data_IF_179384350343
#
_entry.id   IF_179384350343
#
_cell.length_a   1.000
_cell.length_b   1.000
_cell.length_c   1.000
_cell.angle_alpha   90.00
_cell.angle_beta   90.00
_cell.angle_gamma   90.00
#
_symmetry.space_group_name_H-M   'P 1'
#
loop_
_entity.id
_entity.type
_entity.pdbx_description
1 polymer ?
#
# COMPACT_ATOMS: atom_id res chain seq x y z
N UNK A 1 -48.07 -6.23 -15.51
CA UNK A 1 -46.91 -7.03 -14.48
C UNK A 1 -46.49 -5.52 -13.76
N UNK A 2 -46.60 -5.16 -12.32
CA UNK A 2 -46.07 -4.38 -11.41
C UNK A 2 -44.41 -3.84 -11.57
N UNK A 3 -44.12 -3.03 -11.72
CA UNK A 3 -42.82 -2.28 -11.83
C UNK A 3 -42.50 -2.59 -10.54
N UNK A 4 -41.23 -3.67 -10.33
CA UNK A 4 -40.58 -3.74 -9.32
C UNK A 4 -39.64 -3.02 -8.88
N UNK A 5 -39.86 -2.53 -7.53
CA UNK A 5 -38.68 -1.16 -6.82
C UNK A 5 -37.61 -2.24 -6.34
N UNK A 6 -36.01 -1.58 -6.66
CA UNK A 6 -34.88 -2.39 -6.25
C UNK A 6 -34.49 -1.03 -5.31
N UNK A 7 -34.87 -0.07 -4.87
CA UNK A 7 -34.47 0.59 -3.88
C UNK A 7 -34.18 0.18 -2.55
N UNK A 8 -33.11 0.53 -2.19
CA UNK A 8 -32.38 -0.56 -0.73
C UNK A 8 -32.02 -1.79 -0.89
N UNK A 9 -32.12 -2.55 -1.89
CA UNK A 9 -31.61 -3.96 -2.15
C UNK A 9 -30.33 -4.16 -2.20
N UNK A 10 -29.40 -5.09 -1.73
CA UNK A 10 -28.03 -4.86 -2.21
C UNK A 10 -27.63 -6.48 -2.60
N UNK A 11 -27.21 -6.27 -3.94
CA UNK A 11 -26.60 -7.09 -4.96
C UNK A 11 -24.96 -7.56 -4.47
N UNK A 12 -24.49 -8.15 -3.64
CA UNK A 12 -22.84 -8.17 -2.99
C UNK A 12 -22.69 -7.29 -2.17
N UNK A 13 -21.69 -6.42 -3.10
CA UNK A 13 -20.94 -5.22 -2.47
C UNK A 13 -21.64 -3.99 -2.99
N UNK A 14 -22.90 -4.13 -3.70
CA UNK A 14 -23.80 -2.84 -3.82
C UNK A 14 -24.54 -2.58 -3.24
N UNK A 15 -25.30 -1.66 -3.11
CA UNK A 15 -26.48 -1.25 -2.84
C UNK A 15 -27.25 -0.34 -3.54
N UNK A 16 -28.23 -0.63 -4.08
CA UNK A 16 -28.98 0.15 -4.63
C UNK A 16 -29.88 1.58 -4.26
N UNK A 17 -29.37 2.72 -4.86
CA UNK A 17 -29.78 4.22 -4.00
C UNK A 17 -30.55 4.75 -4.64
N UNK A 18 -30.87 4.47 -5.88
CA UNK A 18 -32.33 4.70 -6.66
C UNK A 18 -31.94 4.60 -8.10
N UNK A 19 -33.87 4.56 -8.80
CA UNK A 19 -33.55 4.38 -10.23
C UNK A 19 -33.54 5.30 -11.24
N UNK A 20 -32.88 5.07 -11.94
CA UNK A 20 -32.29 6.39 -13.10
C UNK A 20 -33.28 6.34 -14.43
N UNK A 21 -32.97 7.42 -15.08
CA UNK A 21 -33.62 7.50 -16.47
C UNK A 21 -33.17 6.01 -17.21
N UNK A 22 -33.76 5.55 -18.12
CA UNK A 22 -33.69 4.60 -19.14
C UNK A 22 -33.72 4.74 -20.16
N UNK A 23 -31.97 4.47 -19.78
CA UNK A 23 -30.66 3.71 -21.40
C UNK A 23 -31.56 3.32 -22.22
N UNK A 24 -31.99 4.02 -23.20
CA UNK A 24 -32.86 2.93 -24.42
C UNK A 24 -34.16 2.16 -24.00
N UNK A 25 -34.18 0.64 -24.16
CA UNK A 25 -35.30 -0.01 -23.43
C UNK A 25 -34.89 -0.71 -22.29
N UNK A 26 -33.49 -0.19 -21.87
CA UNK A 26 -32.43 -0.97 -19.98
C UNK A 26 -33.31 0.04 -18.94
N UNK A 27 -33.84 -0.65 -17.73
CA UNK A 27 -33.85 0.33 -16.74
C UNK A 27 -32.42 0.39 -15.96
N UNK A 28 -32.04 1.85 -15.60
CA UNK A 28 -30.52 1.92 -14.78
C UNK A 28 -31.05 2.46 -13.49
N UNK A 29 -29.89 1.75 -12.36
CA UNK A 29 -30.22 2.32 -11.03
C UNK A 29 -28.68 2.51 -10.71
N UNK A 30 -29.01 3.27 -10.11
CA UNK A 30 -27.78 4.21 -9.53
C UNK A 30 -27.49 3.11 -8.37
N UNK A 31 -25.99 2.39 -8.07
CA UNK A 31 -25.72 1.76 -6.69
C UNK A 31 -24.45 2.32 -6.17
N UNK A 32 -24.10 2.38 -4.90
CA UNK A 32 -23.58 2.62 -4.08
C UNK A 32 -22.75 1.14 -3.48
N UNK A 33 -21.32 1.13 -3.78
CA UNK A 33 -20.31 0.15 -3.18
C UNK A 33 -20.18 0.34 -2.02
N UNK A 34 -19.62 -0.66 -1.08
CA UNK A 34 -19.43 -0.73 -0.25
C UNK A 34 -18.16 0.22 0.05
N UNK A 35 -17.35 0.65 -0.92
CA UNK A 35 -15.79 0.71 -1.48
C UNK A 35 -15.96 2.09 -1.76
N UNK A 36 -17.29 2.86 -1.03
CA UNK A 36 -17.99 4.19 -1.48
C UNK A 36 -17.69 4.75 -2.71
N UNK A 37 -17.34 4.31 -3.57
CA UNK A 37 -17.45 4.73 -5.22
C UNK A 37 -19.62 3.96 -5.97
N UNK A 38 -19.93 5.08 -6.85
CA UNK A 38 -21.04 5.21 -7.12
C UNK A 38 -20.87 4.52 -8.14
N UNK A 39 -22.06 3.25 -8.80
CA UNK A 39 -21.90 3.02 -10.43
C UNK A 39 -23.10 3.35 -10.89
N UNK A 40 -23.22 3.12 -11.95
CA UNK A 40 -24.65 3.08 -12.89
C UNK A 40 -24.72 1.39 -13.47
N UNK A 41 -25.69 0.70 -13.25
CA UNK A 41 -25.84 -0.52 -13.63
C UNK A 41 -27.18 -0.76 -14.09
N UNK A 42 -27.04 -1.57 -14.60
CA UNK A 42 -28.94 -2.31 -15.50
C UNK A 42 -29.18 -2.92 -14.32
N UNK A 43 -30.80 -2.96 -14.57
CA UNK A 43 -31.60 -3.67 -13.60
C UNK A 43 -31.12 -5.53 -14.18
N UNK A 44 -30.96 -5.76 -15.51
CA UNK A 44 -30.16 -7.18 -15.17
C UNK A 44 -28.95 -7.85 -14.92
N UNK A 45 -28.11 -6.33 -15.00
CA UNK A 45 -26.54 -6.69 -14.69
C UNK A 45 -26.58 -7.14 -13.21
N UNK A 46 -27.48 -6.36 -12.25
CA UNK A 46 -27.57 -6.44 -11.10
C UNK A 46 -28.26 -7.77 -10.46
N UNK A 47 -29.18 -8.21 -10.92
CA UNK A 47 -29.50 -9.30 -11.00
C UNK A 47 -29.20 -10.76 -11.50
N UNK A 48 -27.73 -10.65 -12.05
CA UNK A 48 -27.25 -11.98 -12.93
C UNK A 48 -25.53 -11.56 -12.57
N UNK A 49 -24.87 -10.35 -12.95
CA UNK A 49 -23.36 -10.40 -13.03
C UNK A 49 -22.82 -9.40 -11.94
N UNK A 50 -22.97 -8.05 -11.80
CA UNK A 50 -22.60 -7.21 -11.08
C UNK A 50 -22.98 -7.28 -9.66
N UNK A 51 -21.70 -7.46 -8.88
CA UNK A 51 -21.98 -7.38 -7.20
C UNK A 51 -20.79 -6.47 -7.10
N UNK A 52 -20.20 -5.79 -7.52
CA UNK A 52 -19.44 -4.64 -6.96
C UNK A 52 -18.81 -3.63 -8.03
N UNK A 53 -18.60 -2.58 -7.59
CA UNK A 53 -17.67 -1.65 -8.44
C UNK A 53 -16.79 -2.25 -9.64
N UNK A 54 -16.29 -2.90 -9.02
CA UNK A 54 -14.68 -3.34 -9.78
C UNK A 54 -13.92 -3.34 -8.87
N UNK A 55 -13.95 -3.37 -7.76
CA UNK A 55 -13.27 -3.06 -6.17
C UNK A 55 -12.68 -4.35 -5.68
N UNK A 56 -13.24 -5.58 -6.70
CA UNK A 56 -12.92 -7.14 -5.40
C UNK A 56 -11.29 -7.54 -6.83
N UNK A 57 -10.71 -7.46 -6.25
CA UNK A 57 -9.57 -7.87 -6.35
C UNK A 57 -8.00 -7.37 -7.18
N UNK A 58 -7.99 -6.05 -7.01
CA UNK A 58 -6.58 -5.08 -7.13
C UNK A 58 -6.40 -5.16 -5.57
N UNK A 59 -5.38 -5.06 -4.80
CA UNK A 59 -4.90 -4.51 -3.77
C UNK A 59 -5.11 -2.99 -4.01
N UNK A 60 -5.42 -2.31 -3.14
CA UNK A 60 -5.34 -0.43 -3.05
C UNK A 60 -4.11 -0.39 -4.33
N UNK A 61 -4.27 -0.10 -5.62
CA UNK A 61 -3.37 0.31 -6.71
C UNK A 61 -3.12 1.91 -5.46
N UNK A 62 -2.37 2.15 -4.40
CA UNK A 62 -2.09 3.56 -4.16
C UNK A 62 -1.38 4.17 -5.01
N UNK A 63 -2.27 4.88 -5.46
CA UNK A 63 -2.12 5.87 -6.86
C UNK A 63 -2.51 7.19 -6.26
N UNK A 64 -2.99 7.26 -4.88
CA UNK A 64 -2.78 8.30 -3.68
C UNK A 64 -1.78 8.56 -4.59
N UNK A 65 -1.51 10.17 -4.69
CA UNK A 65 0.11 10.88 -5.62
C UNK A 65 0.92 10.96 -3.95
N UNK A 66 1.30 10.37 -3.15
CA UNK A 66 2.12 10.07 -1.83
C UNK A 66 3.76 10.22 -2.98
N UNK A 67 4.72 10.77 -2.43
CA UNK A 67 5.88 11.15 -2.96
C UNK A 67 6.93 9.67 -2.98
N UNK A 68 7.36 9.61 -4.18
CA UNK A 68 7.71 8.18 -4.92
C UNK A 68 9.39 8.42 -4.65
N UNK A 69 9.60 8.31 -3.25
CA UNK A 69 10.93 8.73 -2.60
C UNK A 69 11.89 7.24 -2.63
N UNK A 70 11.65 6.59 -1.43
CA UNK A 70 12.00 5.75 -0.92
C UNK A 70 11.75 4.36 -1.84
N UNK A 71 10.79 4.04 -2.11
CA UNK A 71 10.31 2.63 -2.96
C UNK A 71 11.61 2.70 -4.14
N UNK A 72 11.57 4.14 -4.94
CA UNK A 72 12.27 4.52 -6.40
C UNK A 72 13.63 3.81 -5.90
N UNK A 73 14.25 4.53 -5.41
CA UNK A 73 15.19 4.09 -5.14
C UNK A 73 15.77 2.81 -4.59
N UNK A 74 14.90 1.66 -3.99
CA UNK A 74 15.09 0.51 -4.16
C UNK A 74 14.73 0.11 -5.68
N UNK A 75 14.10 0.51 -6.49
CA UNK A 75 13.79 0.15 -7.48
C UNK A 75 14.73 0.25 -8.96
N UNK A 76 15.60 1.47 -8.63
CA UNK A 76 16.41 2.15 -9.36
C UNK A 76 18.35 0.95 -8.90
N UNK A 77 18.43 1.33 -7.60
CA UNK A 77 19.33 0.12 -6.97
C UNK A 77 18.84 -1.70 -7.76
N UNK A 78 17.89 -2.05 -8.05
CA UNK A 78 16.95 -3.10 -8.67
C UNK A 78 17.77 -3.18 -9.97
N UNK A 79 18.05 -2.18 -10.58
CA UNK A 79 17.58 -2.13 -12.00
C UNK A 79 18.94 -2.39 -12.30
N UNK A 80 19.95 -1.68 -11.76
CA UNK A 80 21.64 -1.32 -11.86
C UNK A 80 22.31 -2.91 -12.08
N UNK A 81 22.05 -2.85 -10.15
CA UNK A 81 22.70 -4.74 -9.71
C UNK A 81 22.04 -5.94 -9.21
N UNK A 82 20.29 -5.80 -10.26
CA UNK A 82 19.70 -7.06 -10.09
C UNK A 82 19.33 -7.00 -8.51
N UNK A 83 18.68 -8.53 -8.23
CA UNK A 83 18.18 -8.90 -6.95
C UNK A 83 19.03 -8.70 -6.14
N UNK A 84 18.90 -8.00 -4.84
CA UNK A 84 19.46 -8.40 -3.70
C UNK A 84 19.93 -10.09 -3.59
N UNK A 85 18.97 -10.85 -3.35
CA UNK A 85 18.96 -12.32 -3.41
C UNK A 85 20.32 -12.90 -4.25
N UNK A 86 20.97 -12.21 -5.14
CA UNK A 86 21.84 -12.36 -5.94
C UNK A 86 23.34 -12.23 -5.77
N UNK A 87 23.17 -11.63 -4.32
CA UNK A 87 24.35 -10.78 -3.46
C UNK A 87 24.63 -11.45 -2.43
N UNK A 88 25.63 -11.90 -1.56
CA UNK A 88 25.82 -12.08 -0.41
C UNK A 88 25.36 -10.86 0.62
N UNK A 89 25.30 -11.09 2.04
CA UNK A 89 24.92 -9.80 2.86
C UNK A 89 26.25 -9.49 3.26
N UNK A 90 26.81 -8.58 3.19
CA UNK A 90 27.78 -7.86 3.73
C UNK A 90 28.17 -8.14 5.37
N UNK A 91 27.11 -8.20 6.08
CA UNK A 91 27.57 -8.22 7.50
C UNK A 91 27.53 -9.76 7.86
N UNK A 92 27.14 -10.64 7.25
CA UNK A 92 27.12 -12.65 7.62
C UNK A 92 27.61 -13.26 6.06
N UNK A 93 27.76 -14.28 6.75
CA UNK A 93 27.99 -15.40 5.31
C UNK A 93 26.26 -15.93 5.07
N UNK A 94 25.25 -15.19 5.01
CA UNK A 94 23.77 -15.20 4.65
C UNK A 94 23.58 -14.93 3.12
N UNK A 95 22.65 -15.49 2.32
CA UNK A 95 22.26 -14.50 0.71
C UNK A 95 21.45 -12.72 1.30
N UNK A 96 21.33 -12.29 0.67
CA UNK A 96 21.20 -10.60 1.10
C UNK A 96 19.49 -10.92 0.22
N UNK A 97 18.54 -10.78 1.29
CA UNK A 97 17.24 -10.32 0.99
C UNK A 97 16.59 -9.36 0.59
N UNK A 98 17.37 -8.03 0.94
CA UNK A 98 17.11 -6.75 0.55
C UNK A 98 18.44 -5.75 0.31
N UNK A 99 18.24 -4.68 -0.52
CA UNK A 99 19.21 -4.10 -0.73
C UNK A 99 18.72 -2.76 0.66
N UNK A 100 20.04 -2.45 1.46
CA UNK A 100 20.08 -1.60 2.76
C UNK A 100 20.91 -0.29 2.35
N UNK A 101 20.00 0.50 2.49
CA UNK A 101 20.60 2.19 2.53
C UNK A 101 21.73 2.51 3.84
N UNK A 102 23.06 2.76 2.90
CA UNK A 102 23.80 3.24 3.99
C UNK A 102 24.06 4.26 4.61
N UNK A 103 23.40 5.17 5.59
CA UNK A 103 23.54 6.78 5.81
C UNK A 103 24.95 7.61 5.46
N UNK A 104 24.46 8.61 5.19
CA UNK A 104 25.94 9.54 5.27
C UNK A 104 25.89 10.03 3.43
N UNK A 105 25.07 10.12 2.81
CA UNK A 105 24.96 10.53 1.58
C UNK A 105 24.86 11.99 1.76
N UNK A 106 25.22 12.92 1.18
CA UNK A 106 24.85 14.25 1.61
C UNK A 106 24.04 15.17 0.99
N UNK A 107 23.15 14.59 0.28
CA UNK A 107 22.03 14.32 -0.40
C UNK A 107 21.61 14.00 0.42
N UNK A 108 21.18 13.24 1.67
CA UNK A 108 20.37 12.15 2.00
C UNK A 108 18.87 13.00 1.70
N UNK A 109 18.25 12.31 1.87
CA UNK A 109 16.33 12.89 1.51
C UNK A 109 15.73 11.94 2.60
N UNK A 110 14.22 12.30 3.06
CA UNK A 110 13.27 12.01 3.74
C UNK A 110 11.90 11.19 3.20
N UNK A 111 12.04 10.56 2.90
CA UNK A 111 10.42 9.63 2.46
C UNK A 111 9.01 10.71 2.89
N UNK A 112 8.15 10.13 2.75
CA UNK A 112 6.83 10.64 3.34
C UNK A 112 6.83 9.89 4.94
N UNK A 113 6.60 10.58 5.82
CA UNK A 113 5.69 10.00 6.84
C UNK A 113 5.22 9.16 6.52
N UNK A 114 5.19 8.13 8.01
CA UNK A 114 3.82 7.14 7.67
C UNK A 114 2.04 7.78 8.13
N UNK A 115 0.94 7.80 7.93
CA UNK A 115 -0.15 7.82 7.69
C UNK A 115 -0.51 7.61 9.24
N UNK A 116 -0.11 6.11 9.78
CA UNK A 116 -0.47 6.14 11.25
C UNK A 116 0.77 7.12 12.27
N UNK A 117 1.49 7.76 11.78
CA UNK A 117 2.53 8.26 12.76
C UNK A 117 3.33 9.30 11.73
N UNK A 118 2.46 10.20 11.31
CA UNK A 118 2.95 11.84 10.75
C UNK A 118 3.75 12.65 11.29
N UNK A 119 4.02 12.70 12.27
CA UNK A 119 4.77 13.35 12.77
C UNK A 119 6.67 12.82 12.84
N UNK A 120 6.57 11.24 13.01
CA UNK A 120 7.77 10.91 12.63
C UNK A 120 8.45 11.47 11.45
N UNK A 121 10.08 11.73 11.73
CA UNK A 121 10.42 11.83 10.42
C UNK A 121 10.38 10.56 9.83
N UNK A 122 10.00 10.78 7.89
CA UNK A 122 9.80 9.76 6.99
C UNK A 122 11.40 9.11 7.01
N UNK A 123 11.31 7.83 5.76
CA UNK A 123 12.45 6.76 5.88
C UNK A 123 13.15 7.78 5.23
N UNK A 124 15.17 7.39 5.53
CA UNK A 124 16.13 8.05 4.65
C UNK A 124 15.92 7.11 3.88
N UNK A 125 16.58 7.79 2.57
CA UNK A 125 16.99 7.44 1.29
C UNK A 125 18.13 8.35 0.77
N UNK A 126 18.66 7.90 -0.23
CA UNK A 126 19.15 8.93 -1.23
C UNK A 126 19.20 8.59 -2.72
N UNK A 127 19.70 8.91 -3.31
CA UNK A 127 19.25 9.04 -4.61
C UNK A 127 20.92 8.55 -5.54
N UNK A 128 21.62 8.19 -4.83
CA UNK A 128 22.94 7.34 -5.38
C UNK A 128 23.30 5.93 -4.78
N UNK A 129 23.04 5.13 -6.32
CA UNK A 129 23.32 3.42 -6.10
C UNK A 129 24.42 3.17 -5.16
N UNK A 130 25.03 3.64 -4.87
CA UNK A 130 26.87 3.57 -3.98
C UNK A 130 26.40 3.27 -3.13
N UNK A 131 25.25 3.84 -2.19
CA UNK A 131 25.09 4.02 -0.95
C UNK A 131 24.03 2.72 -0.31
N UNK A 132 23.54 2.19 -1.39
CA UNK A 132 22.98 0.86 -1.25
C UNK A 132 24.02 -0.55 -1.07
N UNK A 133 23.97 -1.35 -0.23
CA UNK A 133 24.51 -2.35 0.17
C UNK A 133 23.54 -3.71 0.57
N UNK A 134 23.82 -4.78 -0.24
CA UNK A 134 22.98 -6.28 0.31
C UNK A 134 23.05 -6.86 1.41
N UNK A 135 22.00 -6.53 1.81
CA UNK A 135 21.86 -7.34 3.68
C UNK A 135 20.93 -8.51 3.81
N UNK A 136 21.01 -9.36 4.58
CA UNK A 136 19.69 -10.28 4.93
C UNK A 136 18.53 -9.41 6.14
N UNK A 137 17.59 -10.01 6.49
CA UNK A 137 16.54 -9.15 7.09
C UNK A 137 17.15 -8.91 8.40
N UNK A 138 17.84 -9.91 9.09
CA UNK A 138 17.91 -9.76 10.77
C UNK A 138 19.66 -8.87 10.48
N UNK A 139 20.67 -8.86 9.21
CA UNK A 139 21.22 -7.52 9.89
C UNK A 139 20.99 -6.35 8.99
N UNK A 140 20.19 -6.13 8.52
CA UNK A 140 19.21 -4.72 8.17
C UNK A 140 18.65 -4.24 9.32
N UNK A 141 17.65 -5.21 9.86
CA UNK A 141 17.06 -5.26 11.28
C UNK A 141 17.55 -4.59 11.98
N UNK A 142 18.91 -4.65 12.26
CA UNK A 142 20.16 -4.38 13.15
C UNK A 142 20.62 -2.96 12.94
N UNK A 143 20.84 -2.88 12.11
CA UNK A 143 21.60 -1.66 10.98
C UNK A 143 20.55 -0.39 11.63
N UNK A 144 19.56 -0.83 10.89
CA UNK A 144 17.99 0.08 11.75
C UNK A 144 17.76 0.95 13.11
N UNK A 145 18.38 -0.39 13.58
CA UNK A 145 18.22 -0.15 15.04
C UNK A 145 19.00 0.42 15.71
N UNK A 146 20.12 0.36 15.07
CA UNK A 146 21.52 0.93 15.20
C UNK A 146 21.20 2.70 14.89
N UNK A 147 21.08 2.58 13.69
CA UNK A 147 20.95 3.61 13.06
C UNK A 147 19.89 5.35 13.53
N UNK A 148 19.14 4.63 14.99
CA UNK A 148 18.23 5.47 15.84
C UNK A 148 16.93 6.18 15.40
N UNK A 149 15.88 5.71 14.83
CA UNK A 149 14.71 6.18 15.02
C UNK A 149 14.12 5.93 16.65
N UNK A 150 14.26 6.75 17.22
CA UNK A 150 13.42 6.74 18.43
C UNK A 150 11.69 6.23 19.01
N UNK A 151 11.49 5.03 18.91
CA UNK A 151 10.06 4.87 19.14
C UNK A 151 9.88 5.22 20.39
N UNK A 152 9.45 6.43 20.44
CA UNK A 152 8.32 7.01 21.69
C UNK A 152 7.32 6.31 21.27
N UNK A 153 7.23 5.45 22.22
CA UNK A 153 6.47 4.43 23.29
C UNK A 153 6.46 3.70 23.86
N UNK A 154 7.29 3.90 25.05
CA UNK A 154 7.54 2.77 25.57
C UNK A 154 5.87 2.35 26.26
N UNK A 155 6.00 1.20 25.93
CA UNK A 155 4.77 0.63 27.30
C UNK A 155 4.95 -0.28 27.99
N UNK A 156 5.06 -0.08 28.96
CA UNK A 156 5.39 -1.65 30.28
C UNK A 156 6.86 -1.36 30.33
N UNK A 157 7.09 -0.95 31.65
CA UNK A 157 7.85 -1.02 32.62
C UNK A 157 7.46 -2.50 33.25
N UNK A 158 7.84 -3.63 33.36
CA UNK A 158 7.82 -4.68 34.19
C UNK A 158 9.58 -5.06 34.74
N UNK A 159 10.01 -4.45 35.25
CA UNK A 159 10.39 -4.69 36.59
C UNK A 159 10.58 -6.27 36.99
N UNK A 160 11.48 -6.53 37.43
CA UNK A 160 12.22 -7.99 37.72
C UNK A 160 12.53 -8.92 37.50
N UNK A 161 13.93 -8.99 37.03
CA UNK A 161 14.53 -10.32 37.81
C UNK A 161 15.97 -9.83 37.89
N UNK A 162 16.54 -10.55 39.38
CA UNK A 162 17.52 -10.16 39.79
C UNK A 162 18.44 -11.49 38.72
#
# INVERSE_FOLDING_TARGET
MTKTDLTNERFGLLVVVRELDKRGYHRMYECRCDCGNTITVRQSDLKRRTRSCGCTGGRPRTDDGIDRGYPRAHERVRAARGPASEHECIDCPAWADTWSYVRGCPDERSGPTKPCDPESAGSPYCEHIEHYQPRCFSCHSRLDRASGMTVRMARAMMLNRM
#
